data_IF_332859171082
#
_entry.id   IF_332859171082
#
_cell.length_a   1.000
_cell.length_b   1.000
_cell.length_c   1.000
_cell.angle_alpha   90.00
_cell.angle_beta   90.00
_cell.angle_gamma   90.00
#
_symmetry.space_group_name_H-M   'P 1'
#
loop_
_entity.id
_entity.type
_entity.pdbx_description
1 polymer ?
#
# COMPACT_ATOMS: atom_id res chain seq x y z
N UNK A 1 -22.71 -12.14 -4.57
CA UNK A 1 -22.88 -12.65 -3.64
C UNK A 1 -21.72 -11.85 -2.85
N UNK A 2 -22.18 -11.71 -1.39
CA UNK A 2 -21.73 -10.88 -0.70
C UNK A 2 -20.97 -11.67 0.04
N UNK A 3 -19.43 -12.06 -0.48
CA UNK A 3 -18.26 -12.46 0.38
C UNK A 3 -18.16 -11.07 1.76
N UNK A 4 -18.31 -11.96 3.37
CA UNK A 4 -17.75 -10.97 3.90
C UNK A 4 -16.18 -11.05 3.89
N UNK A 5 -15.68 -9.53 4.17
CA UNK A 5 -14.18 -9.63 4.01
C UNK A 5 -13.82 -10.38 5.02
N UNK A 6 -12.74 -11.31 5.26
CA UNK A 6 -12.04 -11.96 6.14
C UNK A 6 -11.93 -11.17 7.15
N UNK A 7 -11.31 -11.69 8.41
CA UNK A 7 -10.99 -11.10 9.95
C UNK A 7 -9.26 -10.45 9.41
N UNK A 8 -8.81 -9.69 9.69
CA UNK A 8 -7.52 -9.09 9.66
C UNK A 8 -6.76 -8.46 10.44
N UNK A 9 -5.42 -7.97 10.21
CA UNK A 9 -4.21 -7.60 11.27
C UNK A 9 -3.17 -7.11 10.57
N UNK A 10 -2.69 -5.86 11.21
CA UNK A 10 -1.27 -5.78 10.76
C UNK A 10 -0.52 -5.94 11.69
N UNK A 11 0.65 -6.78 11.26
CA UNK A 11 2.24 -7.53 11.88
C UNK A 11 3.20 -6.78 11.46
N UNK A 12 4.03 -5.96 12.27
CA UNK A 12 5.28 -5.39 11.69
C UNK A 12 6.03 -6.94 10.69
N UNK A 13 6.57 -6.24 10.10
CA UNK A 13 7.52 -6.83 8.97
C UNK A 13 9.12 -6.57 9.31
N UNK A 14 9.84 -7.51 9.58
CA UNK A 14 11.40 -7.55 10.26
C UNK A 14 12.22 -8.07 8.99
N UNK A 15 12.72 -6.84 8.22
CA UNK A 15 13.75 -7.51 7.02
C UNK A 15 15.20 -7.91 7.23
N UNK A 16 15.31 -7.80 8.95
CA UNK A 16 16.83 -8.75 9.29
C UNK A 16 16.47 -10.37 9.80
N UNK A 17 14.91 -10.25 9.64
CA UNK A 17 14.00 -11.95 9.69
C UNK A 17 14.42 -12.44 8.66
N UNK A 18 14.82 -13.71 8.03
CA UNK A 18 15.48 -14.19 6.77
C UNK A 18 14.14 -14.76 5.92
N UNK A 19 12.92 -15.15 7.25
CA UNK A 19 11.66 -15.65 6.79
C UNK A 19 10.96 -14.15 5.86
N UNK A 20 10.85 -13.04 6.92
CA UNK A 20 10.45 -12.07 6.44
C UNK A 20 10.84 -11.64 5.05
N UNK A 21 12.32 -11.41 4.89
CA UNK A 21 12.56 -10.99 4.15
C UNK A 21 12.65 -11.88 2.64
N UNK A 22 12.33 -13.29 2.85
CA UNK A 22 11.82 -14.31 1.36
C UNK A 22 10.57 -13.92 1.14
N UNK A 23 9.74 -13.90 2.31
CA UNK A 23 8.30 -13.55 1.51
C UNK A 23 8.23 -12.22 1.14
N UNK A 24 8.43 -10.90 1.60
CA UNK A 24 8.21 -9.71 0.99
C UNK A 24 8.87 -10.16 -0.83
N UNK A 25 10.32 -10.50 -1.20
CA UNK A 25 10.56 -10.57 -2.05
C UNK A 25 10.08 -11.32 -2.59
N UNK A 26 9.62 -12.42 -2.13
CA UNK A 26 8.28 -13.28 -2.91
C UNK A 26 7.51 -12.43 -3.54
N UNK A 27 6.94 -11.60 -2.85
CA UNK A 27 5.33 -10.78 -3.00
C UNK A 27 6.00 -9.64 -3.66
N UNK A 28 6.92 -9.08 -4.16
CA UNK A 28 6.91 -7.67 -4.65
C UNK A 28 8.18 -8.71 -6.09
N UNK A 29 8.35 -9.97 -6.35
CA UNK A 29 8.48 -10.77 -7.45
C UNK A 29 6.84 -10.49 -8.33
N UNK A 30 5.69 -10.95 -6.96
CA UNK A 30 4.81 -11.61 -8.03
C UNK A 30 4.19 -10.05 -8.23
N UNK A 31 4.55 -9.07 -7.45
CA UNK A 31 3.88 -7.74 -7.92
C UNK A 31 4.65 -6.95 -9.57
N UNK A 32 5.63 -7.55 -9.80
CA UNK A 32 6.57 -6.63 -10.65
C UNK A 32 6.96 -5.64 -10.70
N UNK A 33 7.04 -4.78 -9.32
CA UNK A 33 7.47 -3.65 -9.07
C UNK A 33 8.91 -3.99 -7.92
N UNK A 34 9.78 -2.74 -7.74
CA UNK A 34 10.87 -2.54 -6.72
C UNK A 34 10.75 -4.03 -5.96
N UNK A 35 11.49 -4.86 -6.92
CA UNK A 35 11.84 -6.28 -6.29
C UNK A 35 12.80 -7.40 -6.62
N UNK A 36 14.03 -5.93 -6.96
CA UNK A 36 15.30 -6.47 -6.95
C UNK A 36 15.66 -6.21 -5.32
N UNK A 37 17.03 -7.96 -5.09
CA UNK A 37 17.31 -7.46 -4.09
C UNK A 37 18.42 -6.21 -3.90
N UNK A 38 18.67 -5.29 -4.34
CA UNK A 38 19.58 -4.16 -3.62
C UNK A 38 18.59 -2.88 -3.21
N UNK A 39 17.35 -3.38 -3.95
CA UNK A 39 16.32 -2.16 -3.96
C UNK A 39 15.74 -2.59 -2.42
N UNK A 40 15.25 -3.98 -2.14
CA UNK A 40 14.97 -4.61 -0.62
C UNK A 40 15.82 -4.32 0.55
N UNK A 41 17.63 -4.68 0.20
CA UNK A 41 18.53 -4.34 1.04
C UNK A 41 18.65 -2.60 1.37
N UNK A 42 17.93 -1.90 0.26
CA UNK A 42 17.66 -0.24 0.76
C UNK A 42 16.77 -0.18 1.82
N UNK A 43 15.70 -0.89 1.66
CA UNK A 43 13.90 -0.53 2.45
C UNK A 43 14.44 -1.04 3.70
N UNK A 44 15.83 -2.38 3.67
CA UNK A 44 15.91 -2.98 5.35
C UNK A 44 17.18 -1.72 6.18
N UNK A 45 17.96 -0.96 5.19
CA UNK A 45 18.42 0.44 5.87
C UNK A 45 17.56 1.38 6.17
N UNK A 46 16.63 1.71 5.50
CA UNK A 46 15.30 2.79 5.75
C UNK A 46 14.69 2.09 7.10
N UNK A 47 14.61 0.52 7.47
CA UNK A 47 14.05 0.29 8.82
C UNK A 47 14.63 0.70 9.78
N UNK A 48 16.34 0.60 9.62
CA UNK A 48 17.04 0.50 10.51
C UNK A 48 17.04 2.04 10.80
N UNK A 49 17.05 3.07 9.86
CA UNK A 49 16.94 4.62 10.42
C UNK A 49 15.80 4.79 11.31
N UNK A 50 14.66 3.85 10.94
CA UNK A 50 13.50 4.28 11.40
C UNK A 50 12.36 4.66 10.41
N UNK A 51 12.83 5.21 9.17
CA UNK A 51 12.18 5.98 8.45
C UNK A 51 11.21 5.03 7.72
N UNK A 52 11.49 3.73 7.54
CA UNK A 52 10.25 2.57 6.82
C UNK A 52 9.67 1.85 7.89
N UNK A 53 7.94 1.73 7.80
CA UNK A 53 7.55 0.70 8.36
C UNK A 53 6.95 -0.13 7.82
N UNK A 54 6.85 -1.67 7.73
CA UNK A 54 6.19 -2.55 7.13
C UNK A 54 5.16 -3.15 7.57
N UNK A 55 4.18 -3.77 7.04
CA UNK A 55 3.45 -4.10 7.72
C UNK A 55 2.78 -5.74 6.95
N UNK A 56 2.75 -6.65 7.08
CA UNK A 56 2.05 -7.75 7.07
C UNK A 56 0.29 -7.62 6.82
N UNK A 57 -0.27 -8.10 6.09
CA UNK A 57 -1.83 -8.10 6.08
C UNK A 57 -1.95 -9.39 6.12
N UNK A 58 -2.52 -10.12 7.66
CA UNK A 58 -2.68 -10.92 8.66
C UNK A 58 -3.78 -11.42 8.35
N UNK A 59 -4.36 -12.54 7.76
CA UNK A 59 -5.42 -13.31 7.49
C UNK A 59 -5.32 -14.89 8.06
N UNK A 60 -6.90 -15.13 9.06
CA UNK A 60 -6.52 -16.87 9.41
C UNK A 60 -6.61 -17.41 7.70
N UNK A 61 -5.38 -18.64 8.36
CA UNK A 61 -5.95 -19.59 7.29
C UNK A 61 -6.89 -20.33 6.47
N UNK A 62 -7.49 -20.06 5.33
CA UNK A 62 -8.80 -20.84 4.80
C UNK A 62 -8.79 -21.91 4.62
N UNK A 63 -7.30 -22.54 4.88
CA UNK A 63 -7.50 -23.85 4.55
C UNK A 63 -7.52 -24.78 6.18
N UNK A 64 -7.52 -23.95 7.27
CA UNK A 64 -7.24 -24.63 8.28
C UNK A 64 -9.23 -24.12 8.74
N UNK A 65 -9.98 -23.70 8.38
CA UNK A 65 -11.29 -23.71 8.43
C UNK A 65 -11.93 -24.46 7.81
N UNK A 66 -11.34 -25.46 7.14
CA UNK A 66 -12.16 -26.41 6.51
C UNK A 66 -11.74 -27.62 7.16
N UNK A 67 -10.46 -27.98 7.78
CA UNK A 67 -10.81 -29.30 7.97
C UNK A 67 -11.73 -30.08 9.45
N UNK A 68 -11.38 -31.18 9.07
CA UNK A 68 -12.89 -31.80 10.00
C UNK A 68 -12.07 -31.50 11.34
N UNK A 69 -12.84 -31.06 12.50
CA UNK A 69 -12.39 -31.23 13.77
C UNK A 69 -12.57 -32.71 14.58
N UNK A 70 -11.07 -33.06 14.28
CA UNK A 70 -10.51 -34.59 15.05
C UNK A 70 -10.60 -34.21 16.71
N UNK A 71 -10.71 -34.67 17.68
CA UNK A 71 -10.89 -34.19 18.88
C UNK A 71 -9.55 -35.38 19.75
N UNK A 72 -8.75 -34.34 19.59
CA UNK A 72 -7.16 -34.16 19.95
C UNK A 72 -6.41 -33.26 20.89
N UNK A 73 -6.74 -33.66 22.24
CA UNK A 73 -5.61 -33.00 22.73
C UNK A 73 -4.95 -31.61 23.04
N UNK A 74 -5.57 -30.59 24.04
CA UNK A 74 -4.97 -29.24 24.65
C UNK A 74 -3.47 -29.25 24.25
N UNK A 75 -3.41 -29.03 22.67
CA UNK A 75 -2.03 -28.53 22.07
C UNK A 75 -2.82 -26.71 21.71
N UNK A 76 -1.81 -25.54 22.09
CA UNK A 76 -2.47 -24.58 21.46
C UNK A 76 -2.63 -24.31 20.24
N UNK A 77 -3.98 -24.15 20.09
CA UNK A 77 -4.63 -23.61 18.58
C UNK A 77 -3.55 -22.67 17.91
N UNK A 78 -2.56 -22.77 17.38
CA UNK A 78 -1.82 -21.30 16.91
C UNK A 78 -3.31 -21.67 15.54
N UNK A 79 -3.90 -20.73 14.99
CA UNK A 79 -4.45 -20.17 14.05
C UNK A 79 -3.73 -20.16 13.05
N UNK A 80 -3.06 -20.71 12.13
CA UNK A 80 -1.90 -20.59 11.21
C UNK A 80 -2.60 -19.10 10.81
N UNK A 81 -1.78 -18.11 10.25
CA UNK A 81 -1.94 -17.34 9.94
C UNK A 81 -1.17 -16.84 8.45
N UNK A 82 -2.02 -16.29 7.61
CA UNK A 82 -1.57 -16.14 5.95
C UNK A 82 -1.07 -14.78 5.85
N UNK A 83 -0.01 -14.48 5.23
CA UNK A 83 0.09 -13.49 4.62
C UNK A 83 0.10 -12.63 3.36
N UNK A 84 -1.65 -12.45 3.67
CA UNK A 84 -1.96 -12.32 2.13
C UNK A 84 -2.11 -11.15 1.65
N UNK A 85 -0.70 -9.75 2.28
CA UNK A 85 0.13 -9.08 1.38
C UNK A 85 0.46 -8.35 1.71
N UNK A 86 0.61 -7.25 2.21
CA UNK A 86 1.81 -5.98 2.94
C UNK A 86 1.26 -4.58 2.55
N UNK A 87 1.62 -4.02 3.61
CA UNK A 87 1.69 -2.49 3.08
C UNK A 87 2.86 -1.46 4.09
N UNK A 88 3.19 -0.33 3.85
CA UNK A 88 4.07 0.46 4.44
C UNK A 88 3.41 1.97 4.94
N UNK A 89 3.78 2.09 6.31
CA UNK A 89 3.80 3.64 6.26
C UNK A 89 5.36 4.28 6.63
N UNK A 90 5.76 5.30 5.76
CA UNK A 90 6.98 5.66 5.51
C UNK A 90 7.02 7.28 5.67
N UNK A 91 8.40 7.65 7.08
CA UNK A 91 8.82 8.89 6.87
C UNK A 91 10.10 9.43 5.80
N UNK A 92 9.55 9.08 4.62
CA UNK A 92 10.73 9.04 3.46
C UNK A 92 9.85 8.75 2.26
N UNK A 93 10.41 9.58 1.31
CA UNK A 93 9.93 9.44 -0.07
C UNK A 93 11.07 9.02 -1.33
N UNK A 94 11.48 8.39 -2.09
CA UNK A 94 12.07 9.03 -3.43
C UNK A 94 11.53 8.45 -4.47
N UNK A 95 12.36 9.50 -5.48
CA UNK A 95 13.01 10.92 -4.81
C UNK A 95 12.50 11.45 -3.61
N UNK A 96 13.38 12.02 -2.60
CA UNK A 96 13.12 12.78 -1.86
C UNK A 96 11.53 14.25 -2.39
N UNK A 97 10.58 14.18 -1.39
CA UNK A 97 9.66 14.68 -1.43
C UNK A 97 9.06 15.57 -0.03
N UNK A 98 9.29 16.32 0.66
CA UNK A 98 8.59 17.08 1.98
C UNK A 98 6.90 16.61 2.09
N UNK A 99 6.53 16.65 0.63
CA UNK A 99 4.88 16.90 0.52
C UNK A 99 4.55 15.61 0.64
N UNK A 100 5.12 14.62 0.43
CA UNK A 100 5.25 13.37 0.30
C UNK A 100 5.36 12.41 1.64
N UNK A 101 6.54 13.04 2.26
CA UNK A 101 6.86 11.79 3.35
C UNK A 101 7.85 13.20 4.20
N UNK A 102 8.13 13.46 5.58
CA UNK A 102 8.79 13.97 5.95
C UNK A 102 9.58 13.27 7.64
N UNK A 103 10.72 13.35 7.44
CA UNK A 103 11.50 12.53 8.38
C UNK A 103 11.19 12.84 10.44
N UNK A 104 10.46 14.21 10.27
CA UNK A 104 9.84 14.57 11.30
C UNK A 104 8.56 13.92 11.93
N UNK A 105 8.34 13.40 10.54
CA UNK A 105 7.08 12.40 10.85
C UNK A 105 5.39 12.95 10.86
N UNK A 106 5.44 14.68 10.40
CA UNK A 106 4.61 15.96 9.98
C UNK A 106 3.74 15.32 9.23
N UNK A 107 4.02 14.29 7.63
CA UNK A 107 3.54 14.07 6.49
C UNK A 107 4.38 12.80 6.64
N UNK A 108 3.40 11.51 6.54
CA UNK A 108 3.79 10.16 6.35
C UNK A 108 3.14 9.46 5.10
N UNK A 109 4.05 8.69 4.27
CA UNK A 109 3.49 8.30 3.20
C UNK A 109 2.72 6.91 3.12
N UNK A 110 2.03 6.45 2.84
CA UNK A 110 1.29 4.97 2.55
C UNK A 110 1.94 4.90 1.37
N UNK A 111 2.88 3.53 1.28
CA UNK A 111 3.61 3.08 0.16
C UNK A 111 3.90 1.44 0.26
N UNK A 112 3.78 0.71 -1.26
CA UNK A 112 3.79 -0.50 -1.10
C UNK A 112 2.45 -1.37 -0.67
N UNK A 113 0.94 -0.68 -0.92
CA UNK A 113 0.17 -1.63 -0.56
C UNK A 113 -0.05 -3.15 -1.98
N UNK A 114 0.15 -3.75 -1.62
CA UNK A 114 0.26 -4.97 -2.58
C UNK A 114 -0.70 -6.30 -1.69
N UNK A 115 -1.55 -6.59 -2.50
CA UNK A 115 -2.69 -7.73 -1.92
C UNK A 115 -2.05 -9.00 -3.08
N UNK A 116 -1.96 -10.17 -2.65
CA UNK A 116 -1.82 -11.41 -3.24
C UNK A 116 -3.06 -11.46 -4.18
N UNK A 117 -2.72 -11.92 -5.50
CA UNK A 117 -3.71 -12.36 -6.44
C UNK A 117 -4.92 -13.25 -5.99
N UNK A 118 -4.34 -14.28 -5.29
CA UNK A 118 -5.53 -15.16 -4.77
C UNK A 118 -6.55 -14.47 -3.66
N UNK A 119 -6.20 -13.57 -2.85
CA UNK A 119 -6.83 -12.83 -1.84
C UNK A 119 -7.52 -11.20 -2.47
N UNK A 120 -7.79 -11.35 -3.78
CA UNK A 120 -8.16 -9.70 -4.16
C UNK A 120 -9.90 -9.95 -4.19
N UNK A 121 -10.48 -8.59 -4.31
CA UNK A 121 -11.90 -8.87 -4.37
C UNK A 121 -12.37 -9.33 -2.87
N UNK A 122 -11.63 -9.43 -2.05
CA UNK A 122 -12.24 -10.14 -0.88
C UNK A 122 -12.11 -8.51 0.35
N UNK A 123 -12.09 -7.24 -0.42
CA UNK A 123 -12.21 -5.70 0.78
C UNK A 123 -10.86 -5.90 1.35
N UNK A 124 -10.18 -6.44 1.10
CA UNK A 124 -8.69 -6.94 2.05
C UNK A 124 -8.21 -4.99 1.97
N UNK A 125 -7.82 -5.15 0.78
CA UNK A 125 -7.16 -3.49 0.05
C UNK A 125 -7.71 -2.27 0.82
N UNK A 126 -9.16 -2.22 1.37
CA UNK A 126 -9.94 -1.50 2.18
C UNK A 126 -9.62 -1.25 3.56
N UNK A 127 -9.81 -2.28 4.27
CA UNK A 127 -9.28 -3.21 5.64
C UNK A 127 -7.85 -2.30 5.56
N UNK A 128 -6.97 -3.02 4.91
CA UNK A 128 -5.57 -2.96 5.20
C UNK A 128 -5.50 -1.24 5.34
N UNK A 129 -6.07 -0.24 4.25
CA UNK A 129 -6.15 1.03 4.08
C UNK A 129 -6.80 1.48 5.25
N UNK A 130 -8.02 1.24 6.33
CA UNK A 130 -8.01 1.20 7.41
C UNK A 130 -7.21 0.79 8.67
N UNK A 131 -6.81 0.17 9.02
CA UNK A 131 -5.79 -0.37 9.85
C UNK A 131 -4.48 0.66 9.56
N UNK A 132 -4.30 1.18 8.81
CA UNK A 132 -2.89 1.95 8.78
C UNK A 132 -3.40 3.43 9.19
N UNK A 133 -4.45 3.64 8.21
CA UNK A 133 -5.24 4.73 8.63
C UNK A 133 -5.04 4.70 9.85
N UNK A 134 -5.86 4.29 10.78
CA UNK A 134 -5.96 4.10 12.27
C UNK A 134 -5.15 3.58 13.19
N UNK A 135 -3.76 3.30 12.60
CA UNK A 135 -2.21 3.02 13.21
C UNK A 135 -1.67 4.46 13.45
N UNK A 136 -1.87 5.14 12.10
CA UNK A 136 -1.18 6.35 11.71
C UNK A 136 -1.68 7.52 12.98
N UNK A 137 -3.17 7.26 13.22
CA UNK A 137 -3.75 8.39 13.77
C UNK A 137 -3.71 7.97 15.41
N UNK A 138 -3.15 6.84 16.13
CA UNK A 138 -2.97 6.30 17.28
C UNK A 138 -1.54 6.42 17.66
N UNK A 139 -0.50 6.13 16.68
CA UNK A 139 1.30 6.13 16.96
C UNK A 139 1.49 7.26 16.82
N UNK A 140 1.44 7.91 15.73
CA UNK A 140 1.93 9.08 15.20
C UNK A 140 0.97 10.54 15.64
N UNK A 141 1.64 10.97 17.16
CA UNK A 141 0.93 12.02 17.03
C UNK A 141 1.36 13.43 16.51
N UNK A 142 2.45 13.59 16.03
CA UNK A 142 3.13 14.40 14.99
C UNK A 142 2.16 14.40 13.83
N UNK A 143 2.10 13.66 13.13
CA UNK A 143 0.93 13.50 11.76
C UNK A 143 0.00 13.75 11.29
N UNK A 144 -0.03 14.81 10.70
CA UNK A 144 -1.08 16.06 9.94
C UNK A 144 -1.91 15.14 8.74
N UNK A 145 -0.77 14.33 8.30
CA UNK A 145 -0.59 14.25 6.67
C UNK A 145 -0.69 12.55 6.40
N UNK A 146 -1.49 12.39 5.73
CA UNK A 146 -1.19 10.33 4.85
C UNK A 146 -1.52 11.16 4.22
N UNK A 147 -0.37 11.21 3.41
CA UNK A 147 0.05 11.09 1.42
C UNK A 147 0.29 9.71 1.21
N UNK A 148 -0.08 9.70 -0.67
CA UNK A 148 0.32 8.85 -1.35
C UNK A 148 0.42 9.06 -2.83
N UNK A 149 1.24 8.64 -3.41
CA UNK A 149 1.22 8.31 -4.94
C UNK A 149 0.48 7.33 -5.44
N UNK A 150 -0.14 7.24 -6.66
CA UNK A 150 -1.25 6.05 -7.65
C UNK A 150 -0.75 6.50 -8.86
N UNK A 151 -1.18 5.95 -9.47
CA UNK A 151 -1.28 6.01 -11.63
C UNK A 151 -2.94 6.73 -11.32
N UNK A 152 -2.25 7.91 -12.23
CA UNK A 152 -3.24 9.14 -12.69
C UNK A 152 -4.72 8.60 -13.26
N UNK A 153 -5.60 8.86 -13.33
CA UNK A 153 -6.43 8.72 -14.04
C UNK A 153 -6.66 9.01 -15.57
N UNK A 154 -5.52 10.26 -15.59
CA UNK A 154 -5.46 10.52 -16.66
C UNK A 154 -5.48 9.79 -18.22
N UNK A 155 -4.69 8.39 -17.56
CA UNK A 155 -4.13 6.95 -18.55
C UNK A 155 -5.86 6.12 -18.47
N UNK A 156 -6.79 6.70 -17.51
CA UNK A 156 -8.14 5.98 -17.78
C UNK A 156 -9.16 6.87 -18.70
N UNK A 157 -8.89 8.15 -18.93
CA UNK A 157 -9.78 9.05 -19.44
C UNK A 157 -9.48 8.91 -20.83
N UNK A 158 -8.32 9.30 -21.30
CA UNK A 158 -7.96 9.32 -22.51
C UNK A 158 -6.54 8.25 -22.92
N UNK A 159 -7.04 7.01 -23.97
CA UNK A 159 -6.33 6.15 -24.45
C UNK A 159 -5.80 5.98 -25.77
N UNK A 160 -6.03 8.03 -26.51
CA UNK A 160 -5.38 8.22 -27.90
C UNK A 160 -4.18 7.84 -27.76
N UNK A 161 -3.41 7.67 -28.98
CA UNK A 161 -2.14 8.29 -29.17
C UNK A 161 -1.79 9.80 -28.74
N UNK A 162 -3.24 10.79 -28.81
CA UNK A 162 -2.94 12.37 -28.74
C UNK A 162 -3.15 12.67 -27.17
N UNK A 163 -3.75 11.51 -26.21
CA UNK A 163 -3.87 11.41 -24.95
C UNK A 163 -2.46 11.05 -24.76
N UNK A 164 -2.76 10.12 -23.66
CA UNK A 164 -1.74 9.05 -23.27
C UNK A 164 -1.05 7.70 -23.92
N UNK A 165 -2.09 7.02 -24.37
CA UNK A 165 -1.85 5.50 -25.20
C UNK A 165 -0.79 4.51 -24.50
N UNK A 166 -1.03 4.65 -23.24
CA UNK A 166 -0.10 4.14 -22.22
C UNK A 166 -0.17 2.82 -22.34
N UNK A 167 -1.23 2.05 -22.20
CA UNK A 167 -1.44 0.69 -22.24
C UNK A 167 -1.08 -0.30 -23.52
N UNK A 168 -1.90 0.50 -25.03
CA UNK A 168 -1.28 0.34 -26.31
C UNK A 168 0.10 0.03 -26.44
N UNK A 169 0.72 1.25 -25.82
CA UNK A 169 2.26 1.46 -25.89
C UNK A 169 3.06 0.71 -25.22
N UNK A 170 2.64 -0.25 -24.02
CA UNK A 170 3.44 -0.54 -23.18
C UNK A 170 2.87 -2.14 -23.67
N UNK A 171 2.24 -1.95 -24.11
CA UNK A 171 1.51 -3.82 -24.51
C UNK A 171 0.84 -4.55 -23.68
N UNK A 172 0.70 -3.81 -22.55
CA UNK A 172 -0.09 -3.68 -21.49
C UNK A 172 -1.91 -3.72 -21.51
N UNK A 173 -2.67 -3.79 -20.21
CA UNK A 173 -3.95 -4.02 -20.04
C UNK A 173 -4.59 -3.15 -18.90
N UNK A 174 -5.18 -1.94 -18.63
CA UNK A 174 -5.66 -1.75 -17.65
C UNK A 174 -6.11 -1.84 -16.74
N UNK A 175 -5.86 -1.71 -14.97
CA UNK A 175 -6.05 -2.63 -14.20
C UNK A 175 -7.66 -3.07 -14.09
N UNK A 176 -8.18 -4.21 -14.32
CA UNK A 176 -9.41 -4.70 -14.41
C UNK A 176 -9.94 -3.58 -12.89
N UNK A 177 -9.45 -3.77 -11.60
CA UNK A 177 -10.19 -3.08 -10.42
C UNK A 177 -10.25 -1.79 -10.82
N UNK A 178 -10.31 -0.99 -12.06
CA UNK A 178 -10.54 0.50 -12.70
C UNK A 178 -9.31 0.93 -11.98
N UNK A 179 -9.94 2.78 -12.09
CA UNK A 179 -8.68 3.33 -11.70
C UNK A 179 -8.51 3.91 -9.59
N UNK A 180 -7.20 3.44 -9.43
CA UNK A 180 -7.09 3.62 -7.92
C UNK A 180 -7.26 5.00 -7.71
N UNK A 181 -7.36 5.96 -8.25
CA UNK A 181 -7.02 7.40 -8.13
C UNK A 181 -8.57 7.36 -7.40
N UNK A 182 -8.89 7.19 -8.55
CA UNK A 182 -10.72 6.95 -7.74
C UNK A 182 -11.42 6.35 -6.39
N UNK A 183 -10.88 5.18 -6.17
CA UNK A 183 -10.46 4.58 -5.62
C UNK A 183 -10.23 5.06 -4.14
N UNK A 184 -8.87 6.18 -4.36
CA UNK A 184 -8.58 6.89 -2.81
C UNK A 184 -9.44 7.91 -2.81
N UNK A 185 -9.79 8.34 -3.70
CA UNK A 185 -10.50 10.05 -3.63
C UNK A 185 -11.77 9.36 -2.83
N UNK A 186 -12.36 7.88 -3.03
CA UNK A 186 -13.68 7.62 -2.61
C UNK A 186 -13.14 7.18 -0.98
N UNK A 187 -11.65 7.56 -0.37
CA UNK A 187 -11.59 6.84 1.05
C UNK A 187 -11.20 8.62 1.51
N UNK A 188 -11.53 9.77 0.82
CA UNK A 188 -11.46 10.65 1.40
C UNK A 188 -9.49 11.67 1.13
N UNK A 189 -9.20 10.59 0.25
CA UNK A 189 -8.13 11.37 -0.56
C UNK A 189 -8.05 12.63 -1.62
N UNK A 190 -7.92 13.66 -1.10
CA UNK A 190 -8.01 14.53 -2.48
C UNK A 190 -6.28 14.51 -2.70
N UNK A 191 -6.91 14.53 -4.26
CA UNK A 191 -5.07 15.09 -5.10
C UNK A 191 -4.89 16.72 -5.17
N UNK A 192 -3.35 16.61 -4.94
CA UNK A 192 -2.91 17.65 -4.85
C UNK A 192 -1.90 18.30 -6.06
N UNK A 193 -1.42 17.46 -6.60
CA UNK A 193 -0.74 17.42 -7.91
C UNK A 193 -0.20 16.18 -8.42
N UNK A 194 0.07 16.21 -9.67
CA UNK A 194 0.17 15.40 -10.63
C UNK A 194 1.32 15.37 -11.55
N UNK A 195 2.60 14.17 -10.93
CA UNK A 195 3.85 14.44 -12.43
C UNK A 195 4.08 13.07 -13.09
N UNK A 196 5.21 13.11 -13.91
CA UNK A 196 5.43 12.49 -14.58
C UNK A 196 6.92 11.30 -13.61
N UNK A 197 6.11 10.28 -13.07
CA UNK A 197 7.03 9.23 -12.28
C UNK A 197 7.58 7.87 -12.85
N UNK A 198 7.24 7.17 -13.44
CA UNK A 198 7.48 6.07 -13.84
C UNK A 198 7.62 6.07 -15.60
N UNK A 199 9.08 5.52 -15.98
CA UNK A 199 9.15 5.16 -17.07
C UNK A 199 9.84 4.02 -17.68
N UNK A 200 9.04 3.57 -19.09
CA UNK A 200 9.22 2.55 -19.38
C UNK A 200 9.47 2.71 -20.98
N UNK A 201 10.14 1.56 -21.51
CA UNK A 201 10.50 1.29 -22.78
C UNK A 201 8.79 0.26 -23.60
N UNK A 202 8.63 1.37 -24.35
CA UNK A 202 7.43 0.96 -25.05
C UNK A 202 7.38 -0.29 -26.23
N UNK A 203 6.40 -0.97 -26.40
CA UNK A 203 6.31 -1.95 -27.28
C UNK A 203 7.48 -1.65 -28.75
N UNK A 204 7.45 0.01 -28.97
CA UNK A 204 7.98 0.12 -30.61
C UNK A 204 9.21 0.65 -29.82
N UNK A 205 9.75 0.30 -28.85
CA UNK A 205 11.38 1.20 -28.21
C UNK A 205 11.24 2.39 -27.93
N UNK A 206 9.98 3.10 -28.08
CA UNK A 206 9.51 4.70 -27.62
C UNK A 206 9.83 4.60 -26.03
N UNK A 207 10.08 5.99 -25.36
CA UNK A 207 10.14 6.55 -24.22
C UNK A 207 7.96 6.40 -23.51
N UNK A 208 7.88 5.72 -22.73
CA UNK A 208 6.32 5.59 -21.99
C UNK A 208 6.73 6.31 -20.72
N UNK A 209 5.72 7.20 -20.39
CA UNK A 209 6.03 8.29 -19.27
C UNK A 209 4.66 8.23 -18.80
N UNK A 210 4.62 7.51 -17.15
CA UNK A 210 3.18 7.29 -16.45
C UNK A 210 3.15 8.56 -15.29
N UNK A 211 1.93 8.65 -15.61
CA UNK A 211 2.18 10.05 -14.37
C UNK A 211 1.30 9.54 -13.34
N UNK A 212 1.98 10.17 -11.57
CA UNK A 212 1.54 9.89 -11.11
C UNK A 212 0.81 10.74 -10.08
N UNK A 213 -0.91 10.97 -10.15
CA UNK A 213 -1.52 11.35 -8.74
C UNK A 213 -0.73 11.78 -7.63
N UNK A 214 -0.90 12.90 -6.94
CA UNK A 214 -0.49 12.73 -5.25
C UNK A 214 -1.87 12.98 -4.94
N UNK A 215 -1.68 12.30 -3.69
CA UNK A 215 -3.36 12.23 -2.81
C UNK A 215 -3.08 12.41 -1.57
N UNK A 216 -3.59 12.98 -0.67
CA UNK A 216 -3.48 13.43 0.54
C UNK A 216 -4.63 13.37 1.51
N UNK A 217 -4.65 13.23 2.66
CA UNK A 217 -5.75 12.61 3.56
C UNK A 217 -5.50 13.44 4.83
N UNK A 218 -6.27 14.04 5.38
CA UNK A 218 -6.03 15.12 7.24
C UNK A 218 -6.17 13.94 7.80
N UNK A 219 -5.27 13.43 8.72
CA UNK A 219 -5.76 12.84 9.95
C UNK A 219 -6.27 13.59 10.88
N UNK A 220 -7.36 13.44 11.20
CA UNK A 220 -8.20 13.83 11.91
C UNK A 220 -8.04 13.76 13.42
N UNK A 221 -7.01 14.47 14.14
CA UNK A 221 -6.71 14.49 15.63
C UNK A 221 -6.54 15.66 15.96
N UNK A 222 -8.12 16.10 17.13
CA UNK A 222 -8.05 17.43 18.29
C UNK A 222 -7.82 18.72 17.52
N UNK A 223 -8.13 19.43 16.70
CA UNK A 223 -8.69 20.73 16.79
C UNK A 223 -9.56 20.81 17.32
N UNK A 224 -10.68 20.38 17.82
CA UNK A 224 -12.16 20.69 18.52
C UNK A 224 -11.45 21.54 19.90
N UNK A 225 -11.20 23.22 19.49
CA UNK A 225 -10.98 24.33 20.58
C UNK A 225 -12.13 24.24 21.44
N UNK A 226 -11.54 24.12 23.05
CA UNK A 226 -12.34 24.66 23.62
C UNK A 226 -12.37 25.81 24.01
N UNK A 227 -13.38 26.69 23.10
CA UNK A 227 -13.58 28.31 23.55
C UNK A 227 -13.77 28.07 25.00
N UNK A 228 -12.23 28.67 25.11
CA UNK A 228 -12.60 29.30 26.98
C UNK A 228 -12.98 30.68 26.60
N UNK A 229 -14.49 31.10 26.64
CA UNK A 229 -14.48 32.65 26.48
C UNK A 229 -14.49 32.91 28.23
N UNK A 230 -13.50 33.78 28.23
CA UNK A 230 -13.65 35.10 29.09
C UNK A 230 -14.54 35.97 29.30
#
# INVERSE_FOLDING_TARGET
MNTATPPCHLAPINLHSPADFAEIHRQRQICGWDHDLPKLESWKRKQDEGLKRFYWLCIPDPTAAAAPATPSTEASEEKKVVYAGHISLDAYSDPADEELARADRAVLTIQTLFILPAYRGLGLGSRAMDLVEALAATTETQCRWLALTTLSERHYLDESPEGTGVWARTGAEPPVMGCNQWWYARRGYVLWKEEPRWREVGVAGDEVVFYAAFMRKELAGLRGGVVVSE
#
